data_IF_912442605470
#
_entry.id   IF_912442605470
#
_cell.length_a   1.000
_cell.length_b   1.000
_cell.length_c   1.000
_cell.angle_alpha   90.00
_cell.angle_beta   90.00
_cell.angle_gamma   90.00
#
_symmetry.space_group_name_H-M   'P 1'
#
loop_
_entity.id
_entity.type
_entity.pdbx_description
1 polymer ?
#
# COMPACT_ATOMS: atom_id res chain seq x y z
N UNK A 1 -10.79 8.94 -3.38
CA UNK A 1 -9.19 8.17 -3.22
C UNK A 1 -9.44 6.58 -2.64
N UNK A 2 -9.34 5.99 -3.77
CA UNK A 2 -9.36 4.28 -3.45
C UNK A 2 -8.34 4.21 -2.38
N UNK A 3 -8.51 2.80 -1.51
CA UNK A 3 -7.77 1.70 -0.72
C UNK A 3 -7.55 0.77 -1.29
N UNK A 4 -6.24 0.33 -1.52
CA UNK A 4 -5.44 -0.10 -2.25
C UNK A 4 -4.83 -1.31 -0.76
N UNK A 5 -5.36 -2.78 -1.18
CA UNK A 5 -4.31 -3.59 -0.20
C UNK A 5 -3.20 -3.91 -1.55
N UNK A 6 -1.65 -3.97 -1.09
CA UNK A 6 -1.04 -3.85 -2.32
C UNK A 6 -0.09 -4.88 -0.96
N UNK A 7 0.26 -6.25 -1.85
CA UNK A 7 1.37 -7.13 -1.24
C UNK A 7 2.41 -7.39 -2.10
N UNK A 8 3.46 -7.54 -1.57
CA UNK A 8 4.85 -7.54 -2.38
C UNK A 8 5.51 -8.93 -2.05
N UNK A 9 5.46 -9.98 -2.97
CA UNK A 9 6.77 -11.29 -2.90
C UNK A 9 8.32 -10.61 -3.06
N UNK A 10 9.13 -10.59 -2.48
CA UNK A 10 10.50 -10.56 -3.17
C UNK A 10 11.34 -11.55 -2.82
N UNK A 11 12.07 -11.71 -3.99
CA UNK A 11 13.32 -13.07 -4.07
C UNK A 11 14.72 -12.58 -2.97
N UNK A 12 14.59 -11.43 -3.14
CA UNK A 12 15.76 -10.65 -2.22
C UNK A 12 15.50 -9.48 -1.74
N UNK A 13 16.08 -9.48 -0.64
CA UNK A 13 16.29 -8.24 0.33
C UNK A 13 16.68 -7.00 -0.28
N UNK A 14 17.50 -6.60 -1.34
CA UNK A 14 17.19 -5.32 -1.95
C UNK A 14 16.39 -5.06 -3.04
N UNK A 15 15.84 -6.11 -3.15
CA UNK A 15 14.03 -5.50 -4.06
C UNK A 15 13.48 -5.44 -3.07
N UNK A 16 12.83 -5.73 -1.73
CA UNK A 16 12.57 -5.21 -0.44
C UNK A 16 12.90 -4.04 -0.17
N UNK A 17 14.00 -3.50 -0.14
CA UNK A 17 14.15 -2.38 0.48
C UNK A 17 14.01 -1.22 -0.56
N UNK A 18 13.93 -1.39 -1.96
CA UNK A 18 13.92 -0.28 -3.16
C UNK A 18 12.05 -0.18 -2.89
N UNK A 19 11.41 -1.35 -3.05
CA UNK A 19 10.42 -1.10 -3.21
C UNK A 19 9.42 -0.48 -1.75
N UNK A 20 10.15 -0.31 -0.57
CA UNK A 20 9.49 0.02 1.26
C UNK A 20 9.84 1.44 0.33
N UNK A 21 11.22 1.83 -0.19
CA UNK A 21 11.40 3.63 -0.45
C UNK A 21 10.10 3.89 -1.49
N UNK A 22 9.92 3.26 -2.59
CA UNK A 22 9.12 4.24 -3.73
C UNK A 22 7.28 3.96 -2.92
N UNK A 23 7.08 2.59 -2.26
CA UNK A 23 5.69 2.68 -1.30
C UNK A 23 5.31 3.63 -0.39
N UNK A 24 6.44 4.19 0.36
CA UNK A 24 6.68 5.07 1.48
C UNK A 24 6.83 6.43 0.96
N UNK A 25 6.71 6.56 -0.70
CA UNK A 25 6.27 8.01 -1.30
C UNK A 25 5.04 8.29 -1.34
N UNK A 26 3.76 7.37 -1.64
CA UNK A 26 1.87 7.15 -1.48
C UNK A 26 2.16 7.16 0.17
N UNK A 27 0.79 7.66 -0.23
CA UNK A 27 -0.61 7.72 1.01
C UNK A 27 -0.42 6.43 1.45
N UNK A 28 0.23 5.71 2.93
CA UNK A 28 0.37 4.09 3.02
C UNK A 28 0.61 3.81 4.18
N UNK A 29 -0.35 2.90 4.89
CA UNK A 29 0.09 1.80 5.97
C UNK A 29 0.34 0.58 6.14
N UNK A 30 1.55 0.29 6.61
CA UNK A 30 2.12 -0.59 6.31
C UNK A 30 1.32 -1.80 7.28
N UNK A 31 1.02 -2.93 7.03
CA UNK A 31 0.37 -3.99 8.03
C UNK A 31 1.11 -4.80 8.79
N UNK A 32 1.48 -5.56 8.09
CA UNK A 32 2.31 -6.90 8.52
C UNK A 32 3.71 -7.04 7.08
N UNK A 33 4.91 -7.73 7.59
CA UNK A 33 5.86 -8.17 6.51
C UNK A 33 5.69 -7.28 5.20
N UNK A 34 5.27 -7.53 4.03
CA UNK A 34 5.54 -7.14 2.43
C UNK A 34 3.85 -6.82 2.10
N UNK A 35 2.92 -6.77 3.22
CA UNK A 35 1.39 -6.03 3.17
C UNK A 35 1.44 -4.54 3.22
N UNK A 36 0.94 -3.73 2.80
CA UNK A 36 0.69 -2.34 3.11
C UNK A 36 -1.13 -1.96 2.64
N UNK A 37 -1.81 -0.81 3.06
CA UNK A 37 -2.63 -0.54 2.24
C UNK A 37 -2.19 0.84 1.86
N UNK A 38 -2.63 1.08 0.78
CA UNK A 38 -1.99 2.37 -0.13
C UNK A 38 -3.26 2.79 -0.54
N UNK A 39 -3.19 4.40 -0.28
CA UNK A 39 -4.25 5.38 -0.59
C UNK A 39 -3.83 5.66 -1.94
N UNK A 40 -4.87 5.91 -2.86
CA UNK A 40 -3.69 6.10 -4.65
C UNK A 40 -5.27 7.14 -5.55
N UNK A 41 -4.60 7.73 -6.06
CA UNK A 41 -5.79 8.64 -6.99
C UNK A 41 -5.71 7.84 -8.08
N UNK A 42 -6.13 7.13 -8.52
CA UNK A 42 -6.24 5.95 -9.75
C UNK A 42 -7.06 4.90 -9.40
N UNK A 43 -7.00 4.20 -10.63
CA UNK A 43 -7.21 2.78 -10.42
C UNK A 43 -6.22 2.01 -10.11
N UNK A 44 -6.44 0.36 -10.42
CA UNK A 44 -5.65 -0.75 -9.84
C UNK A 44 -4.36 -0.85 -11.00
N UNK A 45 -4.90 -0.73 -11.76
CA UNK A 45 -3.86 -0.80 -13.45
C UNK A 45 -2.90 0.53 -13.42
N UNK A 46 -3.08 1.51 -12.96
CA UNK A 46 -2.18 2.53 -12.37
C UNK A 46 -1.20 2.29 -11.54
N UNK A 47 -1.63 1.93 -10.53
CA UNK A 47 -1.32 1.73 -9.47
C UNK A 47 -0.66 0.38 -9.41
N UNK A 48 -0.77 -0.46 -10.49
CA UNK A 48 0.11 -1.84 -10.80
C UNK A 48 1.13 -1.11 -11.65
N UNK A 49 1.04 -0.25 -13.16
CA UNK A 49 2.38 0.31 -13.93
C UNK A 49 3.27 1.07 -12.76
N UNK A 50 2.86 1.98 -11.85
CA UNK A 50 3.57 2.75 -10.93
C UNK A 50 4.52 1.77 -9.69
N UNK A 51 4.09 0.41 -9.77
CA UNK A 51 4.58 -0.50 -8.98
C UNK A 51 5.71 -1.24 -9.66
N UNK A 52 4.98 -1.73 -10.74
CA UNK A 52 6.25 -2.49 -11.55
C UNK A 52 7.13 -2.16 -12.24
N UNK A 53 7.58 -1.24 -12.27
CA UNK A 53 9.37 -0.14 -12.52
C UNK A 53 10.37 -0.78 -11.43
N UNK A 54 9.63 -1.44 -10.14
CA UNK A 54 10.46 -2.25 -9.15
C UNK A 54 10.49 -3.26 -8.74
N UNK A 55 9.38 -3.77 -9.41
CA UNK A 55 9.32 -5.15 -9.46
C UNK A 55 10.70 -6.16 -10.26
N UNK A 56 11.66 -7.16 -10.03
CA UNK A 56 12.36 -7.63 -10.63
C UNK A 56 11.79 -9.21 -11.38
N UNK A 57 12.09 -9.86 -12.32
CA UNK A 57 11.62 -10.71 -12.65
C UNK A 57 11.42 -12.40 -12.29
N UNK A 58 11.79 -12.32 -10.84
CA UNK A 58 11.24 -13.27 -9.91
C UNK A 58 10.12 -12.57 -8.72
N UNK A 59 10.21 -11.52 -8.47
CA UNK A 59 9.03 -10.54 -7.33
C UNK A 59 7.55 -11.12 -7.89
N UNK A 60 6.83 -10.81 -6.86
CA UNK A 60 5.46 -11.23 -7.32
C UNK A 60 4.71 -9.76 -6.86
N UNK A 61 3.41 -9.32 -7.50
CA UNK A 61 2.65 -8.02 -7.01
C UNK A 61 1.45 -8.77 -7.15
N UNK A 62 0.66 -8.44 -6.28
CA UNK A 62 -1.17 -8.30 -5.65
C UNK A 62 -1.35 -7.17 -5.40
N UNK A 63 -2.28 -6.68 -5.96
CA UNK A 63 -3.16 -5.27 -5.82
C UNK A 63 -4.75 -5.80 -5.83
N UNK A 64 -5.48 -5.51 -4.91
CA UNK A 64 -6.45 -5.21 -4.47
C UNK A 64 -7.61 -4.30 -4.10
N UNK A 65 -8.04 -3.66 -4.67
CA UNK A 65 -8.99 -2.87 -4.28
C UNK A 65 -10.05 -3.22 -3.08
N UNK A 66 -10.10 -2.68 -2.30
CA UNK A 66 -10.71 -2.75 -0.86
C UNK A 66 -12.32 -1.42 -1.08
N UNK A 67 -13.43 -2.99 -0.98
CA UNK A 67 -14.44 -1.48 0.07
C UNK A 67 -14.34 -1.24 0.98
N UNK A 68 -15.67 -0.19 1.44
CA UNK A 68 -15.22 0.49 3.13
C UNK A 68 -14.55 -0.24 4.07
N UNK A 69 -15.27 -1.16 4.04
CA UNK A 69 -15.52 -2.40 5.27
C UNK A 69 -14.34 -3.06 5.53
N UNK A 70 -12.42 -2.21 5.25
CA UNK A 70 -11.61 -2.21 5.51
C UNK A 70 -11.29 -1.76 6.43
N UNK A 71 -12.12 -0.20 7.08
CA UNK A 71 -11.69 0.54 7.98
C UNK A 71 -12.19 0.33 9.41
N UNK A 72 -13.28 -1.10 9.05
CA UNK A 72 -14.07 -1.50 10.51
C UNK A 72 -13.31 -2.35 11.41
N UNK A 73 -12.30 -3.21 10.04
CA UNK A 73 -11.23 -4.69 10.90
C UNK A 73 -10.40 -3.53 11.79
N UNK A 74 -10.37 -4.44 13.02
CA UNK A 74 -9.31 -3.90 13.89
C UNK A 74 -8.19 -4.15 14.00
N UNK A 75 -7.33 -3.42 12.96
CA UNK A 75 -5.90 -3.50 12.77
C UNK A 75 -5.28 -2.40 12.86
N UNK A 76 -5.07 -2.47 14.03
CA UNK A 76 -4.43 -0.93 15.13
C UNK A 76 -3.82 -0.20 13.99
N UNK A 77 -2.83 -0.81 13.66
CA UNK A 77 -1.84 -0.03 12.44
C UNK A 77 -2.93 0.88 11.45
N UNK A 78 -3.80 0.27 11.04
CA UNK A 78 -5.12 0.75 10.17
C UNK A 78 -5.96 1.86 10.08
N UNK A 79 -6.79 1.76 11.97
CA UNK A 79 -7.22 2.74 12.59
C UNK A 79 -6.09 3.74 12.85
N UNK A 80 -5.30 3.46 13.65
CA UNK A 80 -3.90 4.82 13.46
C UNK A 80 -3.92 5.76 12.24
N UNK A 81 -3.98 5.06 11.28
CA UNK A 81 -3.71 6.02 9.41
C UNK A 81 -4.94 6.58 9.46
N UNK A 82 -6.06 5.93 9.78
CA UNK A 82 -7.42 6.48 9.42
C UNK A 82 -7.67 8.00 10.64
N UNK A 83 -7.12 7.72 11.78
CA UNK A 83 -7.12 8.93 12.61
C UNK A 83 -6.52 10.29 12.30
N UNK A 84 -5.14 9.83 12.13
CA UNK A 84 -4.22 10.90 11.45
C UNK A 84 -4.31 11.54 9.97
N UNK A 85 -5.24 10.72 9.18
CA UNK A 85 -5.92 11.18 8.12
C UNK A 85 -6.66 12.19 8.03
N UNK A 86 -7.63 11.80 9.43
CA UNK A 86 -8.39 13.02 9.49
C UNK A 86 -8.32 13.99 10.04
N UNK A 87 -7.55 14.11 10.73
CA UNK A 87 -6.51 15.47 11.68
C UNK A 87 -6.09 16.27 10.67
N UNK A 88 -5.55 15.72 9.24
CA UNK A 88 -4.82 16.54 8.55
C UNK A 88 -6.02 16.99 7.54
N UNK A 89 -7.12 16.23 7.32
CA UNK A 89 -8.70 17.17 6.71
C UNK A 89 -8.89 18.06 7.43
N UNK A 90 -9.00 18.91 8.10
CA UNK A 90 -9.12 19.14 9.14
C UNK A 90 -8.60 20.64 9.11
N UNK A 91 -7.45 20.90 8.33
CA UNK A 91 -6.59 21.98 8.37
C UNK A 91 -7.07 22.60 6.80
#
# INVERSE_FOLDING_TARGET
>A
MAVFLVILDFEKVESYNRARKRIQLLVTCKLSGTAWLVEFDGDASQLQRYLEEIILQNDSLFISALNNDWASVNMHAARRWLTERHTIGLK
#
